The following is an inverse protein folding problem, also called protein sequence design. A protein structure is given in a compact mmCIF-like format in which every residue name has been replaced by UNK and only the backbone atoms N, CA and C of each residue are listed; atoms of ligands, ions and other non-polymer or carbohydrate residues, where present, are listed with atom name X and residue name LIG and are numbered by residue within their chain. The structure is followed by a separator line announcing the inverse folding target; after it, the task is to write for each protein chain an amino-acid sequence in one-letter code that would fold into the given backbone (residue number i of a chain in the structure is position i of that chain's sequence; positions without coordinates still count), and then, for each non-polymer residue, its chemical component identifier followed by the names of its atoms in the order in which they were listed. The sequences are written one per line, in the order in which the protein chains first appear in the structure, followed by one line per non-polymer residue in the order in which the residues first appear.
data_IF_145988588322
#
_entry.id   IF_145988588322
#
_cell.length_a   1.000
_cell.length_b   1.000
_cell.length_c   1.000
_cell.angle_alpha   90.00
_cell.angle_beta   90.00
_cell.angle_gamma   90.00
#
_symmetry.space_group_name_H-M   'P 1'
#
loop_
_entity.id
_entity.type
_entity.pdbx_description
1 polymer ?
#
# COMPACT_ATOMS: atom_id res chain seq x y z
N UNK A 1 -22.16 12.61 11.09
CA UNK A 1 -21.09 13.94 11.39
C UNK A 1 -20.44 14.72 10.63
N UNK A 2 -20.38 16.05 10.98
CA UNK A 2 -19.82 17.13 10.53
C UNK A 2 -18.76 17.67 11.10
N UNK A 3 -17.74 18.32 9.40
CA UNK A 3 -16.35 18.39 10.24
C UNK A 3 -15.79 19.06 11.40
N UNK A 4 -17.06 20.10 11.93
CA UNK A 4 -16.84 20.08 13.28
C UNK A 4 -16.83 19.31 14.68
N UNK A 5 -17.11 17.90 14.24
CA UNK A 5 -17.38 16.84 15.11
C UNK A 5 -18.89 16.70 15.31
N UNK A 6 -20.10 18.05 14.92
CA UNK A 6 -21.23 17.89 15.47
C UNK A 6 -22.13 16.62 14.92
N UNK A 7 -22.75 16.30 15.69
CA UNK A 7 -23.34 15.03 15.15
C UNK A 7 -24.71 15.60 14.67
N UNK A 8 -25.55 14.88 13.62
CA UNK A 8 -26.97 15.20 13.25
C UNK A 8 -27.63 13.76 13.04
N UNK A 9 -29.26 14.12 13.74
CA UNK A 9 -29.75 13.00 14.13
C UNK A 9 -31.23 13.27 13.78
N UNK A 10 -32.37 12.65 13.16
CA UNK A 10 -33.29 12.29 12.94
C UNK A 10 -34.16 11.89 14.30
N UNK A 11 -35.05 11.99 14.93
CA UNK A 11 -35.92 11.29 15.50
C UNK A 11 -37.35 11.08 15.68
N UNK A 12 -37.85 10.24 16.46
CA UNK A 12 -39.20 9.50 15.97
C UNK A 12 -39.91 11.15 16.85
N UNK A 13 -39.68 12.00 17.33
CA UNK A 13 -40.42 13.51 17.89
C UNK A 13 -40.29 14.13 16.81
N UNK A 14 -40.17 13.85 15.77
CA UNK A 14 -40.78 15.01 14.56
C UNK A 14 -39.68 16.16 14.79
N UNK A 15 -38.64 16.00 14.86
CA UNK A 15 -37.45 16.80 15.36
C UNK A 15 -36.23 16.41 14.55
N UNK A 16 -35.25 17.06 14.25
CA UNK A 16 -34.15 17.24 13.68
C UNK A 16 -33.17 17.95 14.57
N UNK A 17 -31.92 17.07 14.93
CA UNK A 17 -30.70 17.88 16.05
C UNK A 17 -29.66 17.23 15.86
N UNK A 18 -28.84 18.57 16.06
CA UNK A 18 -27.69 18.82 16.12
C UNK A 18 -27.02 18.56 17.29
N UNK A 19 -25.90 17.95 17.50
CA UNK A 19 -25.56 17.76 18.59
C UNK A 19 -23.87 18.69 18.52
N UNK A 20 -23.07 19.14 19.69
CA UNK A 20 -21.95 19.20 19.41
C UNK A 20 -21.06 17.88 20.19
N UNK A 21 -19.49 17.95 19.93
CA UNK A 21 -18.80 17.03 19.91
C UNK A 21 -19.39 16.41 21.22
N UNK A 22 -19.59 16.97 22.70
CA UNK A 22 -19.40 17.24 23.74
C UNK A 22 -20.71 16.37 23.83
N UNK A 23 -21.82 16.07 23.34
CA UNK A 23 -23.53 15.71 23.42
C UNK A 23 -24.25 16.99 23.61
N UNK A 24 -23.93 17.82 23.71
CA UNK A 24 -24.83 19.22 24.28
C UNK A 24 -25.68 19.13 22.99
N UNK A 25 -27.24 19.93 22.83
CA UNK A 25 -27.34 20.35 21.86
C UNK A 25 -26.84 21.77 20.97
N UNK A 26 -26.76 21.79 19.34
CA UNK A 26 -26.43 23.03 19.19
C UNK A 26 -27.42 23.68 18.81
N UNK A 27 -28.07 23.37 17.94
CA UNK A 27 -29.89 23.34 17.56
C UNK A 27 -30.37 22.28 17.18
N UNK A 28 -31.75 22.72 17.10
CA UNK A 28 -32.85 21.54 16.89
C UNK A 28 -33.67 22.36 15.44
N UNK A 29 -34.73 21.76 14.40
CA UNK A 29 -35.74 22.11 13.85
C UNK A 29 -36.89 20.95 13.52
N UNK A 30 -38.06 21.28 14.00
CA UNK A 30 -38.79 20.91 13.74
C UNK A 30 -39.14 20.24 12.35
N UNK A 31 -39.89 18.93 12.26
CA UNK A 31 -40.43 18.29 10.63
C UNK A 31 -41.97 18.49 11.05
N UNK A 32 -43.03 17.83 9.96
CA UNK A 32 -44.13 18.32 10.02
C UNK A 32 -44.70 16.72 10.96
N UNK A 33 -43.79 15.53 10.80
CA UNK A 33 -43.80 14.16 10.87
C UNK A 33 -42.73 13.25 11.69
N UNK A 34 -42.73 12.29 11.82
CA UNK A 34 -41.41 11.35 12.43
C UNK A 34 -40.80 11.07 11.29
N UNK A 35 -39.77 10.72 11.37
CA UNK A 35 -38.45 10.40 10.67
C UNK A 35 -37.80 9.53 11.20
N UNK A 36 -37.70 8.05 10.44
CA UNK A 36 -36.83 6.96 10.57
C UNK A 36 -35.55 6.94 9.88
N UNK A 37 -35.35 8.14 8.85
CA UNK A 37 -34.70 8.75 7.24
C UNK A 37 -33.65 8.97 8.66
N UNK A 38 -31.89 8.07 7.91
CA UNK A 38 -30.57 8.96 8.57
C UNK A 38 -30.63 9.50 7.83
N UNK A 39 -30.32 11.12 8.11
CA UNK A 39 -29.81 12.38 7.94
C UNK A 39 -28.60 12.21 6.89
N UNK A 40 -28.78 13.04 5.91
CA UNK A 40 -26.89 12.87 4.89
C UNK A 40 -26.86 14.32 4.82
N UNK A 41 -25.61 14.56 4.87
CA UNK A 41 -24.92 16.06 4.29
C UNK A 41 -24.17 15.58 3.37
N UNK A 42 -24.56 17.27 2.59
CA UNK A 42 -23.78 17.62 1.43
C UNK A 42 -22.63 18.06 1.46
N UNK A 43 -21.73 18.38 0.40
CA UNK A 43 -20.59 19.15 0.85
C UNK A 43 -20.96 20.49 0.98
N UNK A 44 -21.77 21.10 1.05
CA UNK A 44 -22.03 22.40 0.94
C UNK A 44 -22.57 22.41 2.06
N UNK A 45 -22.79 21.66 2.96
CA UNK A 45 -23.46 21.79 4.62
C UNK A 45 -25.12 21.15 4.65
N UNK A 46 -25.66 21.26 3.32
CA UNK A 46 -27.09 21.26 3.72
C UNK A 46 -27.47 19.88 4.63
N UNK A 47 -28.47 19.37 4.72
CA UNK A 47 -28.64 18.65 5.51
C UNK A 47 -30.12 17.91 4.99
N UNK A 48 -30.10 16.97 4.39
CA UNK A 48 -31.19 16.31 3.67
C UNK A 48 -31.87 14.72 4.75
N UNK A 49 -33.17 14.62 5.14
CA UNK A 49 -33.66 13.96 6.17
C UNK A 49 -35.01 13.93 5.31
N UNK A 50 -35.60 12.11 4.77
CA UNK A 50 -36.95 12.00 4.33
C UNK A 50 -37.73 12.01 5.44
N UNK A 51 -39.15 12.35 5.53
CA UNK A 51 -39.91 12.63 6.63
C UNK A 51 -41.44 11.61 6.70
N UNK A 52 -41.84 11.17 7.33
CA UNK A 52 -43.13 10.10 7.00
C UNK A 52 -44.28 11.32 6.46
N UNK A 53 -44.38 12.38 6.57
CA UNK A 53 -44.89 12.98 5.91
C UNK A 53 -44.68 12.93 4.13
N UNK A 54 -43.93 12.48 3.42
CA UNK A 54 -43.29 11.96 1.98
C UNK A 54 -42.84 13.28 1.61
N UNK A 55 -42.68 14.18 2.67
CA UNK A 55 -41.87 15.24 2.13
C UNK A 55 -40.02 14.74 2.11
N UNK A 56 -39.42 15.46 1.63
CA UNK A 56 -37.48 15.47 1.71
C UNK A 56 -37.30 16.78 2.62
N UNK A 57 -36.72 17.03 3.72
CA UNK A 57 -36.42 18.18 4.21
C UNK A 57 -35.14 18.44 3.81
N UNK A 58 -35.19 20.40 3.52
CA UNK A 58 -33.43 20.24 3.21
C UNK A 58 -33.43 21.63 4.40
N UNK A 59 -32.07 21.57 5.90
CA UNK A 59 -31.63 22.55 6.27
C UNK A 59 -30.26 22.70 5.83
N UNK A 60 -30.56 24.52 5.67
CA UNK A 60 -29.11 25.15 5.42
C UNK A 60 -28.20 24.71 6.51
N UNK A 61 -26.88 24.45 6.42
CA UNK A 61 -25.74 24.73 6.78
C UNK A 61 -24.45 24.89 6.19
N UNK A 62 -23.26 25.20 6.95
CA UNK A 62 -22.13 25.66 6.30
C UNK A 62 -21.38 24.88 6.74
N UNK A 63 -21.28 23.58 6.92
CA UNK A 63 -20.28 22.48 7.30
C UNK A 63 -20.70 21.06 6.46
N UNK A 64 -20.28 20.63 5.78
CA UNK A 64 -19.69 19.19 5.03
C UNK A 64 -19.78 18.28 5.99
N UNK A 65 -20.04 16.97 5.30
CA UNK A 65 -20.04 15.77 6.21
C UNK A 65 -18.04 15.58 6.63
N UNK A 66 -17.81 15.08 7.74
CA UNK A 66 -16.76 14.78 8.85
C UNK A 66 -15.87 14.17 7.49
N UNK A 67 -14.37 14.71 7.29
CA UNK A 67 -13.34 13.89 6.76
C UNK A 67 -12.96 12.49 7.99
N UNK A 68 -13.81 11.53 7.83
CA UNK A 68 -13.80 10.44 8.79
C UNK A 68 -14.28 9.47 8.36
N UNK A 69 -14.03 7.91 8.86
CA UNK A 69 -14.25 6.46 8.16
C UNK A 69 -15.96 6.16 8.33
N UNK A 70 -16.37 6.75 8.53
CA UNK A 70 -17.82 6.80 9.07
C UNK A 70 -18.70 8.03 9.06
N UNK A 71 -18.39 8.86 8.29
CA UNK A 71 -19.53 10.15 8.82
C UNK A 71 -20.59 10.41 8.96
N UNK A 72 -21.41 9.27 8.30
CA UNK A 72 -23.07 9.31 8.16
C UNK A 72 -23.94 7.87 7.92
N UNK A 73 -24.53 7.34 8.19
CA UNK A 73 -25.63 6.49 7.68
C UNK A 73 -24.93 5.27 6.64
N UNK A 74 -24.54 4.07 6.35
CA UNK A 74 -23.90 3.69 5.01
C UNK A 74 -22.55 4.66 4.88
N UNK A 75 -22.17 5.03 5.15
CA UNK A 75 -20.94 5.61 5.36
C UNK A 75 -20.61 7.41 4.29
N UNK A 76 -21.22 7.16 3.22
CA UNK A 76 -21.48 8.16 2.13
C UNK A 76 -22.74 8.56 1.96
N UNK A 77 -22.79 9.55 0.97
CA UNK A 77 -24.04 10.34 0.27
C UNK A 77 -24.65 8.94 -0.28
N UNK A 78 -23.77 8.36 -1.07
CA UNK A 78 -24.35 6.89 -2.19
C UNK A 78 -24.82 5.46 -0.97
N UNK A 79 -24.45 5.47 -0.02
CA UNK A 79 -25.40 4.62 1.10
C UNK A 79 -24.59 3.36 0.95
N UNK A 80 -23.04 3.48 0.58
CA UNK A 80 -22.74 2.17 -0.11
C UNK A 80 -22.51 0.84 1.18
N UNK A 81 -22.28 1.71 2.47
CA UNK A 81 -22.00 0.75 3.50
C UNK A 81 -20.42 0.44 3.46
N UNK A 82 -19.45 0.45 2.11
CA UNK A 82 -18.28 -0.18 2.04
C UNK A 82 -17.43 0.59 2.36
N UNK A 83 -16.16 0.78 3.22
CA UNK A 83 -14.97 1.64 3.40
C UNK A 83 -14.25 1.64 2.08
N UNK A 84 -13.84 2.88 1.78
CA UNK A 84 -13.06 2.91 0.59
C UNK A 84 -12.13 2.18 0.97
N UNK A 85 -11.18 1.65 0.29
CA UNK A 85 -9.71 1.67 0.61
C UNK A 85 -8.68 2.81 0.84
N UNK A 86 -8.84 3.88 1.67
CA UNK A 86 -7.85 5.07 1.77
C UNK A 86 -9.03 6.08 1.76
N UNK A 87 -8.99 6.31 3.07
CA UNK A 87 -9.76 7.49 4.01
C UNK A 87 -9.88 7.79 5.16
N UNK A 88 -8.96 8.15 5.92
CA UNK A 88 -9.25 8.92 7.62
C UNK A 88 -8.21 9.88 7.28
N UNK A 89 -8.86 11.15 7.47
CA UNK A 89 -7.94 12.33 7.93
C UNK A 89 -7.50 12.30 9.38
N UNK A 90 -6.38 11.27 9.45
CA UNK A 90 -5.75 11.11 10.99
C UNK A 90 -4.24 10.51 10.05
N UNK A 91 -2.86 10.78 10.06
CA UNK A 91 -1.67 10.33 10.04
C UNK A 91 -2.76 8.87 8.34
N UNK A 92 -2.83 8.87 7.21
CA UNK A 92 -3.21 8.01 6.57
C UNK A 92 -2.12 6.98 6.11
N UNK A 93 -2.99 5.60 6.83
CA UNK A 93 -1.89 4.34 6.63
C UNK A 93 -1.17 4.55 5.31
N UNK A 94 0.26 4.19 5.53
CA UNK A 94 1.11 4.27 3.85
C UNK A 94 1.74 2.93 3.50
N UNK A 95 2.79 2.65 3.02
CA UNK A 95 3.59 1.85 2.91
C UNK A 95 4.94 2.50 3.07
N UNK A 96 5.32 2.52 4.18
CA UNK A 96 6.67 3.22 4.45
C UNK A 96 8.24 2.15 3.78
N UNK A 97 8.42 1.24 3.73
CA UNK A 97 8.94 0.09 2.80
C UNK A 97 8.29 -1.16 2.33
N UNK A 98 9.11 -1.15 0.99
CA UNK A 98 8.64 -2.34 0.92
C UNK A 98 10.48 -3.06 0.32
N UNK A 99 10.37 -4.04 0.51
CA UNK A 99 11.51 -5.34 0.53
C UNK A 99 11.16 -6.68 -0.36
N UNK A 100 12.27 -6.86 -1.07
CA UNK A 100 12.20 -8.57 -1.47
C UNK A 100 13.51 -8.82 -1.68
N UNK A 101 13.88 -10.11 -1.04
CA UNK A 101 14.77 -10.86 -0.96
C UNK A 101 14.84 -12.41 -1.67
N UNK A 102 15.88 -12.33 -2.52
CA UNK A 102 15.40 -14.00 -3.34
C UNK A 102 16.87 -14.22 -4.02
N UNK A 103 17.20 -14.83 -4.76
CA UNK A 103 18.50 -15.45 -5.40
C UNK A 103 18.86 -14.29 -6.80
N UNK A 104 19.53 -13.87 -6.93
CA UNK A 104 19.55 -12.45 -7.77
C UNK A 104 20.49 -13.15 -8.96
N UNK A 105 19.93 -13.57 -10.19
CA UNK A 105 20.73 -14.28 -11.24
C UNK A 105 21.33 -12.96 -12.70
N UNK A 106 21.50 -13.84 -13.64
CA UNK A 106 21.54 -13.24 -14.68
C UNK A 106 20.79 -13.78 -15.71
N UNK A 107 20.31 -12.54 -16.71
CA UNK A 107 19.30 -12.77 -17.79
C UNK A 107 17.63 -12.54 -17.37
N UNK A 108 16.86 -14.15 -17.16
CA UNK A 108 15.89 -14.16 -16.72
C UNK A 108 15.52 -14.26 -15.55
N UNK A 109 16.92 -14.71 -14.84
CA UNK A 109 16.72 -14.80 -13.42
C UNK A 109 17.50 -13.66 -12.40
N UNK A 110 17.14 -12.22 -13.42
CA UNK A 110 17.66 -10.88 -12.52
C UNK A 110 16.68 -10.69 -11.36
N UNK A 111 16.99 -10.16 -10.28
CA UNK A 111 16.04 -9.63 -9.65
C UNK A 111 15.00 -8.44 -10.27
N UNK A 112 14.11 -8.23 -10.30
CA UNK A 112 13.32 -6.92 -10.93
C UNK A 112 12.22 -7.08 -10.19
N UNK A 113 12.74 -5.69 -9.62
CA UNK A 113 11.24 -4.98 -9.03
C UNK A 113 10.57 -3.96 -9.40
N UNK A 114 9.39 -3.99 -9.60
CA UNK A 114 8.44 -2.44 -10.04
C UNK A 114 7.67 -2.03 -8.67
N UNK A 115 7.77 -0.66 -8.38
CA UNK A 115 7.26 -0.10 -7.69
C UNK A 115 6.19 1.47 -8.72
N UNK A 116 5.63 1.87 -7.46
CA UNK A 116 4.33 3.03 -8.28
C UNK A 116 4.38 3.65 -7.50
N UNK A 117 4.70 5.52 -7.80
CA UNK A 117 4.71 6.53 -7.05
C UNK A 117 3.27 6.85 -7.17
N UNK A 118 2.86 7.84 -6.76
CA UNK A 118 0.73 7.44 -7.11
C UNK A 118 0.35 9.29 -6.04
N UNK A 119 0.24 10.53 -7.03
CA UNK A 119 -0.08 11.50 -6.54
C UNK A 119 0.48 12.41 -7.38
N UNK A 120 0.14 13.92 -6.18
CA UNK A 120 0.79 15.27 -7.07
C UNK A 120 2.88 15.16 -6.35
N UNK A 121 3.27 15.71 -7.12
CA UNK A 121 4.86 16.70 -6.40
C UNK A 121 5.58 15.25 -6.76
N UNK A 122 6.50 15.09 -5.98
CA UNK A 122 7.76 14.00 -5.86
C UNK A 122 7.63 13.52 -4.90
N UNK A 123 8.12 12.04 -4.89
CA UNK A 123 8.68 11.52 -3.87
C UNK A 123 10.29 11.01 -3.24
N UNK A 124 11.14 11.28 -2.44
CA UNK A 124 12.22 10.92 -2.04
C UNK A 124 11.71 9.61 -1.63
N UNK A 125 12.95 8.77 -2.34
CA UNK A 125 12.84 7.50 -2.43
C UNK A 125 14.27 6.74 -1.98
N UNK A 126 15.13 5.77 -0.93
CA UNK A 126 16.06 5.48 -0.53
C UNK A 126 15.67 4.03 -1.78
N UNK A 127 16.37 3.63 -2.64
CA UNK A 127 16.47 2.26 -3.10
C UNK A 127 17.77 1.53 -2.89
N UNK A 128 17.97 0.31 -2.42
CA UNK A 128 18.90 0.00 -2.15
C UNK A 128 19.01 -1.85 -2.79
N UNK A 129 20.21 -2.48 -2.92
CA UNK A 129 20.57 -3.53 -3.13
C UNK A 129 21.46 -3.73 -2.41
N UNK A 130 20.77 -4.99 -1.82
CA UNK A 130 22.45 -5.13 -0.60
C UNK A 130 22.26 -6.68 -0.96
N UNK A 131 24.11 -7.25 -0.72
CA UNK A 131 24.51 -8.68 -0.71
C UNK A 131 25.65 -8.55 0.40
N UNK A 132 26.82 -8.26 0.21
CA UNK A 132 27.23 -8.36 1.23
C UNK A 132 27.10 -8.19 2.85
N UNK A 133 26.57 -7.22 2.83
CA UNK A 133 25.75 -7.22 4.11
C UNK A 133 25.08 -7.82 5.11
N UNK A 134 24.24 -8.84 4.19
CA UNK A 134 23.16 -9.76 4.50
C UNK A 134 24.08 -11.19 5.36
N UNK A 135 25.35 -11.19 5.37
CA UNK A 135 26.39 -11.95 5.68
C UNK A 135 26.09 -12.10 7.47
N UNK A 136 26.01 -10.50 7.88
CA UNK A 136 25.65 -10.23 8.91
C UNK A 136 24.09 -10.37 10.20
N UNK A 137 23.43 -10.74 8.87
CA UNK A 137 22.46 -11.54 9.46
C UNK A 137 22.49 -12.89 9.40
N UNK A 138 23.07 -13.55 8.95
CA UNK A 138 23.48 -15.37 8.68
C UNK A 138 23.04 -15.69 7.45
N UNK A 139 23.21 -14.87 6.22
CA UNK A 139 22.68 -15.08 5.31
C UNK A 139 23.71 -15.89 4.59
N UNK A 140 23.17 -17.24 4.08
CA UNK A 140 25.15 -17.28 3.11
C UNK A 140 24.34 -17.77 1.39
N UNK A 141 25.22 -17.43 0.93
CA UNK A 141 25.38 -17.26 -0.86
C UNK A 141 25.22 -16.13 -0.58
N UNK A 142 24.97 -14.48 -0.29
CA UNK A 142 25.13 -13.40 -0.47
C UNK A 142 25.41 -13.20 -1.57
N UNK A 143 25.07 -12.23 -2.72
CA UNK A 143 25.63 -11.74 -3.87
C UNK A 143 26.57 -11.01 -3.46
N UNK A 144 27.82 -11.05 -3.89
CA UNK A 144 28.97 -10.70 -3.49
C UNK A 144 29.35 -9.00 -3.72
N UNK A 145 28.80 -8.65 -5.34
CA UNK A 145 28.94 -6.85 -5.21
C UNK A 145 27.68 -7.00 -6.35
N UNK A 146 26.28 -6.51 -5.32
CA UNK A 146 25.03 -6.06 -6.19
C UNK A 146 25.54 -4.96 -6.63
N UNK A 147 24.71 -4.81 -8.14
CA UNK A 147 24.18 -3.37 -8.96
C UNK A 147 22.82 -3.34 -8.97
N UNK A 148 22.49 -2.18 -8.21
CA UNK A 148 21.00 -2.01 -8.82
C UNK A 148 20.63 -0.32 -9.59
N UNK A 149 20.06 -0.74 -10.66
CA UNK A 149 19.98 -0.07 -12.04
C UNK A 149 18.35 0.45 -11.91
N UNK A 150 18.11 1.60 -12.17
CA UNK A 150 16.52 2.05 -11.73
C UNK A 150 16.10 2.76 -13.23
N UNK A 151 15.00 2.09 -13.48
CA UNK A 151 14.50 2.81 -15.12
C UNK A 151 13.01 3.07 -14.67
N UNK A 152 12.44 4.26 -16.05
CA UNK A 152 10.96 4.16 -16.28
C UNK A 152 10.86 3.92 -17.23
N UNK A 153 10.39 2.97 -17.61
CA UNK A 153 9.86 1.80 -18.81
C UNK A 153 11.44 1.46 -19.52
N UNK A 154 11.29 2.02 -20.70
CA UNK A 154 12.74 1.62 -20.87
C UNK A 154 14.54 2.26 -20.35
N UNK A 155 14.24 3.88 -19.91
CA UNK A 155 15.34 4.79 -20.23
C UNK A 155 15.30 4.21 -18.72
N UNK A 156 17.03 3.78 -18.74
CA UNK A 156 17.77 4.16 -17.37
C UNK A 156 17.79 5.29 -16.57
N UNK A 157 17.04 5.18 -15.72
CA UNK A 157 17.84 6.87 -14.74
C UNK A 157 18.83 6.89 -13.65
N UNK A 158 19.33 6.07 -13.64
CA UNK A 158 20.58 6.00 -12.62
C UNK A 158 21.13 4.49 -12.33
N UNK A 159 22.54 4.19 -12.32
CA UNK A 159 22.89 2.62 -11.34
C UNK A 159 23.51 3.11 -10.24
N UNK A 160 24.05 2.31 -9.51
CA UNK A 160 25.16 1.87 -8.49
C UNK A 160 25.20 0.73 -8.40
N UNK A 161 26.58 0.24 -7.89
CA UNK A 161 27.07 -0.66 -7.73
C UNK A 161 28.12 -0.45 -6.20
N UNK A 162 28.53 0.93 -6.05
CA UNK A 162 28.97 0.66 -4.57
C UNK A 162 28.49 1.98 -4.27
N UNK A 163 27.36 1.93 -3.19
CA UNK A 163 26.91 2.87 -2.37
C UNK A 163 28.50 4.05 -1.85
N UNK A 164 29.05 3.55 -1.22
CA UNK A 164 30.10 4.67 -0.58
C UNK A 164 30.55 5.63 -1.22
N UNK A 165 30.94 5.30 -2.52
CA UNK A 165 31.35 5.93 -3.64
C UNK A 165 30.30 6.60 -4.78
N UNK A 166 29.03 6.86 -3.86
CA UNK A 166 28.05 8.19 -4.54
C UNK A 166 28.11 9.38 -4.18
N UNK A 167 28.20 10.37 -4.98
CA UNK A 167 28.32 11.55 -4.50
C UNK A 167 27.22 12.01 -3.51
N UNK A 168 26.27 11.46 -2.97
CA UNK A 168 24.89 11.70 -2.36
C UNK A 168 25.52 10.67 -1.58
N UNK A 169 26.42 9.74 -0.63
CA UNK A 169 26.91 8.76 0.07
C UNK A 169 26.22 9.28 1.46
N UNK A 170 26.42 10.45 2.11
CA UNK A 170 26.22 11.53 3.08
C UNK A 170 24.64 11.46 3.42
N UNK A 171 24.35 11.66 2.48
CA UNK A 171 22.34 11.57 2.32
C UNK A 171 21.68 10.42 2.31
N UNK A 172 22.56 9.12 1.79
CA UNK A 172 22.27 8.04 1.62
C UNK A 172 22.19 7.57 3.39
N UNK A 173 23.25 7.77 3.96
CA UNK A 173 23.32 7.40 5.45
C UNK A 173 22.10 8.03 6.54
N UNK A 174 22.12 9.67 6.01
CA UNK A 174 20.92 10.34 6.45
C UNK A 174 19.70 9.34 6.43
N UNK A 175 19.24 9.65 4.93
CA UNK A 175 17.93 8.57 4.70
C UNK A 175 17.48 7.44 5.17
N UNK A 176 18.49 6.21 5.36
CA UNK A 176 18.71 5.25 5.61
C UNK A 176 17.76 5.24 7.07
N UNK A 177 19.41 5.85 8.27
CA UNK A 177 18.89 6.22 9.88
C UNK A 177 17.12 6.50 9.76
N UNK A 178 17.09 7.44 8.72
CA UNK A 178 15.41 8.07 9.24
C UNK A 178 14.10 7.29 8.92
N UNK A 179 14.57 6.17 7.88
CA UNK A 179 13.57 5.28 7.56
C UNK A 179 13.87 4.41 8.23
N UNK A 180 14.76 3.99 9.07
CA UNK A 180 14.86 2.75 10.01
C UNK A 180 15.67 1.75 9.28
N UNK A 181 16.07 1.86 8.33
CA UNK A 181 16.81 1.17 7.15
C UNK A 181 18.53 0.64 8.09
N UNK A 182 18.81 -0.97 8.37
CA UNK A 182 19.60 -1.12 8.53
C UNK A 182 20.83 -0.38 8.61
N UNK A 183 22.06 -0.24 8.68
CA UNK A 183 23.58 0.45 8.08
C UNK A 183 24.09 -0.65 7.18
N UNK A 184 24.60 0.54 6.22
CA UNK A 184 25.79 -0.25 5.02
C UNK A 184 26.91 0.19 5.75
N UNK A 185 27.75 -1.36 6.01
CA UNK A 185 29.00 -0.99 5.90
C UNK A 185 30.05 0.10 5.28
N UNK A 186 30.67 1.05 5.55
CA UNK A 186 31.79 1.84 5.09
C UNK A 186 32.47 0.88 3.97
N UNK A 187 32.55 1.39 3.51
CA UNK A 187 33.32 0.54 2.13
C UNK A 187 33.14 -1.00 1.64
N UNK A 188 31.68 -1.34 1.90
CA UNK A 188 30.82 -2.41 1.76
C UNK A 188 30.62 -2.15 -0.02
N UNK A 189 30.53 -3.30 -0.49
CA UNK A 189 30.20 -3.63 -1.95
C UNK A 189 28.66 -3.47 -2.06
N UNK A 190 27.83 -3.24 -1.25
CA UNK A 190 26.21 -2.88 -1.16
C UNK A 190 26.20 -1.33 -2.18
N UNK A 191 25.01 -1.41 -3.08
CA UNK A 191 24.43 -0.72 -4.05
C UNK A 191 23.26 0.05 -3.02
N UNK A 192 23.13 1.10 -3.53
CA UNK A 192 21.73 1.72 -2.78
C UNK A 192 22.16 3.58 -4.23
N UNK A 193 20.84 4.14 -4.76
CA UNK A 193 20.39 5.14 -5.01
C UNK A 193 19.53 6.08 -3.68
N UNK A 194 20.05 7.24 -3.25
CA UNK A 194 19.01 8.06 -3.28
C UNK A 194 18.56 8.76 -3.84
N UNK A 195 17.07 9.32 -4.29
CA UNK A 195 16.62 10.01 -5.09
C UNK A 195 15.01 10.68 -5.63
N UNK A 196 14.54 11.46 -6.00
CA UNK A 196 13.56 11.62 -5.51
C UNK A 196 12.50 11.02 -7.26
N UNK A 197 11.70 10.55 -7.16
CA UNK A 197 10.24 10.10 -8.19
C UNK A 197 8.64 10.86 -8.41
N UNK A 198 8.60 11.39 -9.41
CA UNK A 198 7.57 12.07 -9.88
C UNK A 198 6.64 10.88 -9.95
N UNK A 199 4.87 11.30 -9.78
CA UNK A 199 4.12 10.09 -10.28
C UNK A 199 4.28 9.32 -11.49
N UNK A 200 4.34 8.17 -11.21
CA UNK A 200 4.41 6.78 -12.34
C UNK A 200 4.96 5.56 -11.52
N UNK A 201 4.98 5.02 -12.72
CA UNK A 201 6.13 3.51 -12.81
C UNK A 201 7.58 3.32 -12.74
N UNK A 202 7.93 3.06 -12.14
CA UNK A 202 9.52 2.84 -12.05
C UNK A 202 9.48 0.91 -11.76
N UNK A 203 11.30 0.84 -12.12
CA UNK A 203 11.96 -0.72 -12.07
C UNK A 203 12.96 -0.55 -11.91
N UNK A 204 13.83 -1.30 -10.36
CA UNK A 204 14.39 -1.75 -10.16
C UNK A 204 15.03 -3.00 -10.47
N UNK A 205 16.50 -3.14 -10.51
CA UNK A 205 16.88 -4.45 -11.47
C UNK A 205 18.31 -4.35 -10.42
N UNK A 206 18.01 -5.85 -9.84
CA UNK A 206 19.24 -5.71 -8.74
C UNK A 206 19.98 -6.79 -9.52
N UNK A 207 21.50 -7.21 -9.96
CA UNK A 207 21.82 -8.11 -10.85
C UNK A 207 23.37 -8.18 -10.02
N UNK A 208 24.43 -8.86 -9.98
CA UNK A 208 25.83 -9.17 -9.80
C UNK A 208 26.73 -8.24 -10.52
N UNK A 209 27.39 -7.47 -9.97
CA UNK A 209 28.50 -6.87 -11.07
C UNK A 209 29.79 -7.91 -11.60
N UNK A 210 29.76 -7.43 -13.00
CA UNK A 210 30.61 -8.55 -13.26
C UNK A 210 30.04 -9.80 -13.31
N UNK A 211 28.06 -10.15 -13.69
CA UNK A 211 27.83 -11.10 -13.68
C UNK A 211 27.66 -12.45 -12.73
N UNK A 212 28.14 -11.76 -11.23
CA UNK A 212 28.03 -12.56 -10.08
C UNK A 212 26.43 -12.74 -9.70
N UNK A 213 26.03 -14.51 -9.15
CA UNK A 213 25.10 -14.37 -8.53
C UNK A 213 24.97 -14.86 -7.35
N UNK A 214 23.92 -14.46 -6.50
CA UNK A 214 24.03 -14.86 -5.00
C UNK A 214 22.49 -14.27 -4.41
N UNK A 215 21.87 -14.68 -2.96
CA UNK A 215 21.05 -14.06 -2.40
C UNK A 215 21.04 -12.59 -2.54
N UNK A 216 20.22 -11.75 -3.02
CA UNK A 216 20.35 -10.54 -2.73
C UNK A 216 19.30 -9.76 -2.02
N UNK A 217 19.22 -9.10 -0.97
CA UNK A 217 17.93 -8.23 -1.03
C UNK A 217 17.91 -6.50 -1.47
N UNK A 218 16.70 -6.09 -2.44
CA UNK A 218 16.02 -5.26 -2.82
C UNK A 218 15.40 -4.53 -1.83
N UNK A 219 15.67 -3.27 -1.63
CA UNK A 219 14.55 -2.46 -0.73
C UNK A 219 14.49 -0.79 -1.03
N UNK A 220 12.91 -0.69 -0.69
CA UNK A 220 12.78 0.93 -1.20
C UNK A 220 12.08 1.43 0.17
N UNK A 221 12.89 1.97 0.56
CA UNK A 221 12.56 3.10 1.71
C UNK A 221 11.89 4.25 0.77
N UNK A 222 10.47 4.69 1.73
CA UNK A 222 9.76 5.73 1.83
C UNK A 222 10.66 7.37 2.18
N UNK A 223 11.50 8.04 1.90
CA UNK A 223 12.03 8.68 2.69
C UNK A 223 11.46 10.29 2.86
N UNK A 224 10.32 10.46 2.65
CA UNK A 224 9.67 11.57 2.53
C UNK A 224 9.77 12.74 1.14
N UNK A 225 9.20 13.52 1.36
CA UNK A 225 8.99 14.54 -0.36
C UNK A 225 7.79 15.48 0.08
N UNK A 226 7.67 15.91 -1.39
CA UNK A 226 6.69 17.07 -1.28
C UNK A 226 4.98 16.62 -1.03
N UNK A 227 4.36 17.39 -0.33
CA UNK A 227 2.79 16.61 0.21
C UNK A 227 2.15 16.00 -1.17
N UNK A 228 1.33 14.75 -1.01
CA UNK A 228 0.56 14.31 -2.28
C UNK A 228 1.06 13.37 -2.79
N UNK A 229 2.25 12.91 -3.26
CA UNK A 229 3.21 11.29 -3.93
C UNK A 229 2.96 11.02 -2.44
N UNK A 230 2.93 9.59 -3.14
CA UNK A 230 3.69 8.61 -2.02
C UNK A 230 3.49 7.02 -3.25
N UNK A 231 4.36 6.23 -2.12
CA UNK A 231 4.77 4.80 -2.94
C UNK A 231 3.00 3.92 -2.35
N UNK A 232 2.81 3.49 -3.75
CA UNK A 232 1.47 2.44 -3.58
C UNK A 232 1.64 1.30 -3.74
N UNK A 233 2.70 0.58 -4.45
CA UNK A 233 2.70 -0.05 -5.43
C UNK A 233 4.25 -0.79 -4.85
N UNK A 234 4.48 -2.33 -4.90
CA UNK A 234 5.52 -3.03 -5.32
C UNK A 234 5.31 -4.16 -5.99
N UNK A 235 5.72 -4.84 -6.88
CA UNK A 235 5.76 -5.67 -7.55
C UNK A 235 6.92 -6.70 -7.86
N UNK A 236 7.45 -8.09 -7.22
CA UNK A 236 9.08 -8.45 -7.94
C UNK A 236 8.41 -10.12 -8.42
N UNK A 237 9.60 -9.88 -9.35
CA UNK A 237 9.78 -10.98 -10.37
C UNK A 237 11.38 -11.88 -10.25
N UNK A 238 10.89 -13.16 -9.85
CA UNK A 238 11.98 -13.92 -9.61
C UNK A 238 11.81 -15.17 -9.44
N UNK A 239 12.75 -16.30 -10.20
CA UNK A 239 12.44 -17.75 -9.67
C UNK A 239 12.18 -17.93 -8.47
N UNK A 240 10.91 -18.82 -8.32
CA UNK A 240 10.70 -19.27 -6.79
C UNK A 240 11.14 -20.36 -6.47
N UNK A 241 11.62 -21.27 -5.60
CA UNK A 241 11.92 -22.88 -5.17
C UNK A 241 10.98 -22.83 -3.88
N UNK A 242 12.29 -23.71 -3.41
CA UNK A 242 11.13 -24.29 -2.16
C UNK A 242 12.40 -24.16 -1.14
N UNK A 243 11.98 -24.41 0.23
CA UNK A 243 12.56 -24.19 1.53
C UNK A 243 13.75 -22.43 1.77
N UNK A 244 14.78 -22.53 1.15
CA UNK A 244 15.76 -21.52 1.34
C UNK A 244 15.07 -20.79 0.18
N UNK A 245 14.62 -21.11 -1.03
CA UNK A 245 14.72 -20.72 -2.80
C UNK A 245 13.27 -19.77 -2.75
N UNK A 246 12.59 -19.41 -1.48
CA UNK A 246 11.53 -18.83 -1.85
C UNK A 246 11.41 -17.17 -1.79
N UNK A 247 10.26 -16.76 -2.71
CA UNK A 247 10.69 -15.66 -2.49
C UNK A 247 9.83 -15.32 -1.54
N UNK A 248 10.71 -13.78 -0.67
CA UNK A 248 10.45 -12.91 1.20
C UNK A 248 10.02 -11.75 0.11
N UNK A 249 8.99 -11.39 0.17
CA UNK A 249 8.47 -10.23 0.06
C UNK A 249 7.85 -9.06 1.56
N UNK A 250 8.29 -8.49 1.95
CA UNK A 250 8.50 -7.58 3.44
C UNK A 250 8.13 -6.42 3.11
N UNK A 251 6.95 -5.81 4.07
CA UNK A 251 6.46 -3.96 3.73
C UNK A 251 6.05 -3.83 5.39
N UNK A 252 6.26 -2.30 5.61
CA UNK A 252 5.69 -2.06 6.77
C UNK A 252 4.63 -1.07 6.59
N UNK A 253 3.65 -1.41 7.00
CA UNK A 253 2.61 0.10 7.03
C UNK A 253 2.97 0.68 8.28
N UNK A 254 2.79 2.48 7.82
CA UNK A 254 3.31 3.22 8.65
C UNK A 254 1.83 4.24 9.14
N UNK A 255 1.59 5.45 9.97
CA UNK A 255 0.74 5.60 10.47
C UNK A 255 -0.58 4.86 10.66
N UNK A 256 -1.95 4.88 10.29
CA UNK A 256 -3.16 4.16 10.83
C UNK A 256 -2.87 2.89 9.44
N UNK A 257 -3.72 1.76 10.37
CA UNK A 257 -4.06 0.62 9.66
C UNK A 257 -4.89 1.38 8.09
N UNK A 258 -3.92 0.31 7.15
CA UNK A 258 -4.35 0.14 5.83
C UNK A 258 -4.59 -1.19 5.27
N UNK A 259 -5.54 -1.57 4.43
CA UNK A 259 -6.12 -2.00 3.40
C UNK A 259 -5.26 -2.77 2.76
N UNK A 260 -4.03 -3.65 2.18
CA UNK A 260 -3.18 -4.14 1.17
C UNK A 260 -3.61 -5.43 0.57
N UNK A 261 -3.95 -5.33 -0.61
CA UNK A 261 -4.03 -6.37 -1.30
C UNK A 261 -2.57 -6.96 -1.74
N UNK A 262 -2.61 -8.51 -1.12
CA UNK A 262 -1.21 -9.34 -1.43
C UNK A 262 -1.69 -10.11 -2.32
N UNK A 263 -0.43 -10.61 -3.59
CA UNK A 263 -0.79 -11.07 -4.57
C UNK A 263 0.50 -12.19 -4.77
N UNK A 264 0.37 -13.35 -5.29
CA UNK A 264 1.18 -14.46 -5.32
C UNK A 264 1.02 -15.33 -6.56
N UNK A 265 1.13 -14.66 -7.80
CA UNK A 265 1.29 -14.65 -8.96
C UNK A 265 2.19 -15.80 -9.95
N UNK A 266 1.48 -16.75 -10.61
CA UNK A 266 1.61 -17.75 -11.07
C UNK A 266 1.62 -18.09 -12.39
N UNK A 267 0.35 -18.79 -12.25
CA UNK A 267 -0.35 -19.62 -13.88
C UNK A 267 -0.88 -17.78 -14.75
N UNK A 268 -1.33 -16.95 -13.69
CA UNK A 268 -1.44 -15.39 -15.25
C UNK A 268 -0.60 -15.22 -15.64
N UNK A 269 0.73 -15.52 -14.85
CA UNK A 269 2.02 -14.51 -15.77
C UNK A 269 2.52 -14.99 -17.47
N UNK A 270 1.40 -16.28 -17.84
CA UNK A 270 1.39 -16.90 -18.81
C UNK A 270 0.60 -16.13 -20.21
N UNK A 271 -0.17 -15.30 -19.50
CA UNK A 271 -0.44 -14.17 -20.53
C UNK A 271 0.12 -13.39 -20.74
N UNK A 272 1.08 -12.77 -20.13
CA UNK A 272 1.79 -12.14 -20.36
C UNK A 272 3.41 -12.26 -21.16
N UNK A 273 3.25 -13.85 -21.60
CA UNK A 273 4.62 -14.44 -22.07
C UNK A 273 5.72 -14.65 -21.50
N UNK A 274 5.71 -15.11 -19.85
CA UNK A 274 6.44 -15.45 -18.88
C UNK A 274 6.28 -16.99 -18.82
N UNK A 275 7.36 -17.88 -19.61
CA UNK A 275 7.99 -19.16 -19.54
C UNK A 275 8.24 -19.48 -18.18
N UNK A 276 7.97 -20.85 -18.01
CA UNK A 276 8.51 -21.48 -16.57
C UNK A 276 7.99 -20.87 -15.39
N UNK A 277 6.53 -20.16 -15.42
CA UNK A 277 5.64 -19.63 -14.18
C UNK A 277 5.34 -20.77 -13.25
N UNK A 278 5.62 -20.48 -11.85
CA UNK A 278 5.08 -21.52 -10.69
C UNK A 278 3.28 -21.71 -11.27
N UNK A 279 3.30 -23.09 -11.53
CA UNK A 279 2.01 -23.64 -11.72
C UNK A 279 1.02 -23.66 -10.50
N UNK A 280 1.53 -23.57 -9.24
CA UNK A 280 0.57 -23.29 -8.28
C UNK A 280 1.47 -23.16 -6.85
N UNK A 281 0.90 -21.20 -6.82
CA UNK A 281 1.76 -20.41 -5.82
C UNK A 281 1.03 -20.08 -4.77
N UNK A 282 1.49 -20.77 -3.33
CA UNK A 282 0.60 -20.16 -1.92
C UNK A 282 1.49 -19.16 -1.63
N UNK A 283 0.75 -18.36 -0.89
CA UNK A 283 1.08 -17.34 -0.48
C UNK A 283 1.00 -16.65 1.09
N UNK A 284 1.82 -16.47 1.51
CA UNK A 284 1.86 -17.18 3.12
C UNK A 284 1.76 -15.39 3.85
N UNK A 285 0.84 -14.50 4.03
CA UNK A 285 1.70 -13.30 5.28
C UNK A 285 1.92 -13.38 6.84
N UNK A 286 2.98 -13.55 7.37
CA UNK A 286 3.74 -12.96 8.87
C UNK A 286 3.81 -11.86 9.55
N UNK A 287 3.41 -11.68 10.76
CA UNK A 287 3.77 -10.15 11.63
C UNK A 287 5.03 -10.41 11.43
N UNK A 288 5.96 -9.37 12.38
CA UNK A 288 7.25 -9.16 12.69
C UNK A 288 7.60 -10.22 13.76
N UNK A 289 6.69 -10.96 14.42
CA UNK A 289 6.53 -11.64 15.73
C UNK A 289 6.74 -13.40 14.73
N UNK A 290 6.99 -13.30 13.73
CA UNK A 290 6.71 -14.55 12.72
C UNK A 290 5.28 -15.12 13.25
N UNK A 291 4.60 -14.61 13.71
CA UNK A 291 3.37 -15.64 13.68
C UNK A 291 2.19 -15.13 12.04
N UNK A 292 1.75 -16.63 11.41
CA UNK A 292 0.87 -16.37 10.38
C UNK A 292 -0.16 -15.40 10.32
N UNK A 293 -0.19 -14.36 9.59
CA UNK A 293 -1.42 -13.83 9.82
C UNK A 293 -2.44 -14.04 9.01
N UNK A 294 -2.26 -15.05 7.57
CA UNK A 294 -3.45 -15.33 6.90
C UNK A 294 -2.38 -15.78 5.41
N UNK A 295 -2.93 -17.03 4.95
CA UNK A 295 -2.43 -17.61 4.01
C UNK A 295 -3.83 -18.01 2.61
N UNK A 296 -3.51 -18.05 1.51
CA UNK A 296 -4.20 -18.17 0.08
C UNK A 296 -2.92 -19.02 -0.53
N UNK A 297 -4.09 -20.12 -1.49
CA UNK A 297 -3.11 -20.64 -2.67
C UNK A 297 -3.94 -20.80 -3.82
N UNK A 298 -5.36 -20.33 -3.53
CA UNK A 298 -6.54 -20.81 -5.29
C UNK A 298 -7.24 -18.89 -4.76
N UNK A 299 -6.67 -17.80 -4.88
CA UNK A 299 -7.91 -16.41 -4.71
C UNK A 299 -9.07 -16.46 -5.29
N UNK A 300 -9.68 -17.60 -5.68
CA UNK A 300 -11.12 -17.17 -6.72
C UNK A 300 -11.76 -18.56 -5.16
N UNK A 301 -11.22 -19.40 -5.27
CA UNK A 301 -12.28 -19.68 -4.10
C UNK A 301 -12.29 -19.20 -2.43
N UNK A 302 -11.17 -17.92 -2.04
CA UNK A 302 -11.33 -16.86 -1.05
C UNK A 302 -13.29 -16.41 -0.89
N UNK A 303 -13.51 -16.59 0.41
CA UNK A 303 -15.28 -16.06 0.68
C UNK A 303 -15.23 -15.05 0.69
N UNK A 304 -13.73 -13.69 0.11
CA UNK A 304 -13.42 -12.58 -0.46
C UNK A 304 -13.44 -12.19 -1.65
N UNK A 305 -13.57 -13.61 -2.46
CA UNK A 305 -12.77 -13.29 -3.83
C UNK A 305 -13.49 -12.49 -4.94
N UNK A 306 -15.06 -12.03 -4.75
CA UNK A 306 -15.18 -10.41 -5.38
C UNK A 306 -14.50 -9.19 -4.59
N UNK A 307 -14.51 -9.33 -3.34
CA UNK A 307 -13.68 -7.81 -2.76
C UNK A 307 -12.16 -8.39 -3.14
N UNK A 308 -11.69 -8.82 -3.68
CA UNK A 308 -10.11 -9.26 -3.95
C UNK A 308 -10.15 -8.81 -5.03
N UNK A 309 -11.01 -8.94 -6.39
CA UNK A 309 -11.17 -8.57 -7.46
C UNK A 309 -11.51 -7.13 -7.62
N UNK A 310 -12.25 -6.53 -7.13
CA UNK A 310 -12.65 -5.12 -7.12
C UNK A 310 -11.46 -4.37 -6.92
N UNK A 311 -10.79 -4.98 -5.26
CA UNK A 311 -9.50 -3.89 -5.15
C UNK A 311 -8.65 -3.93 -6.00
N UNK A 312 -8.71 -5.02 -6.76
CA UNK A 312 -7.46 -5.18 -8.08
C UNK A 312 -7.48 -4.11 -9.26
N UNK A 313 -9.01 -4.32 -9.26
CA UNK A 313 -9.35 -2.87 -10.34
C UNK A 313 -9.23 -1.64 -9.88
N UNK A 314 -9.24 -1.22 -8.97
CA UNK A 314 -9.28 -0.09 -8.07
C UNK A 314 -7.78 0.43 -7.80
N UNK A 315 -6.72 -0.43 -7.76
CA UNK A 315 -5.34 -0.28 -7.76
C UNK A 315 -4.79 -0.53 -9.37
N UNK A 316 -5.60 -0.59 -10.12
CA UNK A 316 -4.89 -1.30 -11.00
C UNK A 316 -4.28 -2.13 -11.94
N UNK A 317 -4.60 -2.75 -10.55
CA UNK A 317 -3.71 -4.65 -10.75
C UNK A 317 -4.46 -5.13 -11.64
N UNK A 318 -3.64 -5.89 -12.70
CA UNK A 318 -4.20 -7.01 -13.70
C UNK A 318 -5.35 -7.78 -13.12
N UNK A 319 -6.01 -7.99 -13.65
CA UNK A 319 -7.13 -9.65 -13.35
C UNK A 319 -5.96 -10.54 -13.04
N UNK A 320 -6.72 -11.64 -12.42
CA UNK A 320 -6.26 -12.89 -11.95
C UNK A 320 -7.26 -13.78 -12.85
N UNK A 321 -6.92 -14.77 -13.68
CA UNK A 321 -7.91 -15.82 -14.05
C UNK A 321 -8.71 -16.94 -12.89
N UNK A 322 -10.53 -16.46 -13.45
CA UNK A 322 -10.92 -16.89 -11.93
C UNK A 322 -11.17 -18.57 -12.62
N UNK A 323 -11.01 -18.99 -11.62
CA UNK A 323 -10.69 -20.30 -11.26
C UNK A 323 -9.45 -20.95 -11.19
N UNK A 324 -8.67 -20.00 -11.79
CA UNK A 324 -7.21 -20.24 -11.83
C UNK A 324 -6.25 -20.46 -10.50
N UNK A 325 -5.19 -20.87 -10.35
CA UNK A 325 -4.33 -21.17 -8.88
C UNK A 325 -3.31 -20.17 -8.67
N UNK A 326 -3.38 -18.85 -9.09
CA UNK A 326 -2.94 -17.92 -8.35
C UNK A 326 -3.64 -17.58 -6.81
N UNK A 327 -2.44 -17.23 -6.00
CA UNK A 327 -3.00 -16.74 -4.13
C UNK A 327 -3.15 -15.35 -4.49
N UNK A 328 -4.27 -14.82 -3.61
CA UNK A 328 -4.47 -13.46 -3.14
C UNK A 328 -4.91 -13.19 -1.73
N UNK A 329 -4.85 -12.10 -1.32
CA UNK A 329 -5.22 -12.06 -0.07
C UNK A 329 -5.32 -10.30 0.15
N UNK A 330 -6.83 -10.11 0.33
CA UNK A 330 -6.93 -8.72 1.09
C UNK A 330 -7.16 -8.76 2.77
N UNK A 331 -6.20 -8.39 2.72
CA UNK A 331 -6.22 -8.03 4.15
C UNK A 331 -5.83 -6.25 4.86
N UNK A 332 -6.57 -6.22 6.21
CA UNK A 332 -6.77 -4.65 6.99
C UNK A 332 -5.92 -4.96 8.08
N UNK A 333 -4.54 -4.28 7.75
CA UNK A 333 -3.30 -4.05 8.58
C UNK A 333 -2.92 -2.86 9.57
N UNK A 334 -3.02 -3.15 10.86
CA UNK A 334 -2.67 -2.32 11.66
C UNK A 334 -0.94 -1.52 11.32
N UNK A 335 -0.33 -0.54 11.64
CA UNK A 335 0.94 0.08 11.72
C UNK A 335 1.53 -1.62 11.88
N UNK A 336 2.89 -1.77 11.46
CA UNK A 336 3.76 -2.86 11.64
C UNK A 336 4.48 -3.63 10.61
N UNK A 337 5.48 -3.99 11.10
CA UNK A 337 5.97 -4.69 9.22
C UNK A 337 5.16 -6.48 9.28
N UNK A 338 5.18 -6.40 8.24
CA UNK A 338 4.94 -7.64 7.60
C UNK A 338 5.82 -8.21 6.58
#
# INVERSE_FOLDING_TARGET
VRTDGSIVLSTSNNTLIVLRPDGTELWRAAMDDWSDSSPVIAPDGTIYVGCSDKKLYAFSGTRGPAIADWPQFRRDSQRRGLQPIGSAAGTTGRLGNLSVRTNAGTGGNTLIAGFVVSGTGSRGLLVRGVGPTLASFGVTGALANPSVALFSGAAQLVANDDWGLAANSAQIVSAASAAGAFPLPSGSLDAAVLRDFAGGGYTAQVSGSGGGTGIALMEAYDTGGTTGARLVNLSARSAVGTGGDILIAGFVVTGSTRAVLVRGIGPTLAVFGVEGALADPRLQVYDSGNRLVAENDNWSAAANSVNIAATARSVGAFALTDGGKDAALLLTLPPGAY
#
